data_IF_552579872193
#
_entry.id   IF_552579872193
#
_cell.length_a   1.000
_cell.length_b   1.000
_cell.length_c   1.000
_cell.angle_alpha   90.00
_cell.angle_beta   90.00
_cell.angle_gamma   90.00
#
_symmetry.space_group_name_H-M   'P 1'
#
loop_
_entity.id
_entity.type
_entity.pdbx_description
1 polymer ?
#
# COMPACT_ATOMS: atom_id res chain seq x y z
N UNK A 1 9.97 -18.05 12.72
CA UNK A 1 10.47 -16.99 12.27
C UNK A 1 10.95 -16.44 10.40
N UNK A 2 11.15 -17.54 9.77
CA UNK A 2 10.91 -17.75 8.68
C UNK A 2 9.73 -17.89 7.59
N UNK A 3 8.27 -17.97 8.31
CA UNK A 3 7.05 -17.67 7.52
C UNK A 3 7.07 -16.24 8.02
N UNK A 4 7.11 -15.75 8.41
CA UNK A 4 7.36 -14.28 9.56
C UNK A 4 7.82 -13.35 8.41
N UNK A 5 9.30 -14.01 8.16
CA UNK A 5 10.25 -12.86 6.72
C UNK A 5 9.38 -13.20 5.52
N UNK A 6 9.04 -14.18 5.30
CA UNK A 6 8.80 -14.40 4.08
C UNK A 6 7.04 -13.53 3.85
N UNK A 7 5.97 -13.17 5.09
CA UNK A 7 4.98 -12.83 4.84
C UNK A 7 5.00 -11.55 4.61
N UNK A 8 6.15 -10.45 5.62
CA UNK A 8 6.64 -9.63 5.71
C UNK A 8 7.15 -8.62 4.21
N UNK A 9 7.85 -10.11 3.34
CA UNK A 9 8.61 -9.46 2.00
C UNK A 9 7.34 -9.21 1.31
N UNK A 10 6.26 -9.68 1.70
CA UNK A 10 4.82 -9.64 0.66
C UNK A 10 4.83 -8.44 0.67
N UNK A 11 4.81 -7.23 1.51
CA UNK A 11 4.51 -5.99 1.84
C UNK A 11 5.20 -5.13 0.31
N UNK A 12 5.86 -5.51 -0.45
CA UNK A 12 7.16 -4.85 -1.29
C UNK A 12 5.64 -3.88 -2.47
N UNK A 13 4.89 -5.32 -2.92
CA UNK A 13 3.57 -4.80 -3.60
C UNK A 13 2.79 -3.91 -3.56
N UNK A 14 2.46 -3.65 -2.04
CA UNK A 14 1.95 -2.83 -1.52
C UNK A 14 3.17 -1.14 -2.01
N UNK A 15 3.75 -1.41 -1.44
CA UNK A 15 4.88 -0.04 -1.68
C UNK A 15 4.92 0.42 -3.47
N UNK A 16 5.23 -0.87 -4.17
CA UNK A 16 4.62 -0.69 -5.46
C UNK A 16 3.80 0.07 -6.05
N UNK A 17 2.59 -0.43 -5.02
CA UNK A 17 1.63 0.27 -5.58
C UNK A 17 1.34 1.69 -5.36
N UNK A 18 1.26 1.59 -4.40
CA UNK A 18 1.44 2.99 -3.55
C UNK A 18 2.74 4.36 -4.37
N UNK A 19 3.43 3.62 -4.70
CA UNK A 19 4.68 4.23 -5.46
C UNK A 19 4.14 4.98 -7.01
N UNK A 20 3.21 3.84 -7.69
CA UNK A 20 2.62 4.18 -8.98
C UNK A 20 2.03 4.74 -8.89
N UNK A 21 1.19 4.61 -8.01
CA UNK A 21 -0.08 5.41 -8.03
C UNK A 21 0.22 6.71 -7.59
N UNK A 22 0.67 7.48 -6.61
CA UNK A 22 1.72 8.37 -6.79
C UNK A 22 2.36 9.18 -8.04
N UNK A 23 3.48 8.32 -8.57
CA UNK A 23 3.89 8.88 -9.63
C UNK A 23 2.99 8.79 -10.35
N UNK A 24 1.93 8.58 -11.02
CA UNK A 24 0.62 8.56 -12.33
C UNK A 24 -0.42 9.68 -12.02
N UNK A 25 -0.30 10.14 -10.54
CA UNK A 25 -1.81 11.23 -10.00
C UNK A 25 -0.60 12.44 -10.55
N UNK A 26 1.12 12.33 -10.06
CA UNK A 26 1.75 13.35 -10.03
C UNK A 26 1.74 14.21 -11.87
N UNK A 27 1.52 12.96 -12.73
CA UNK A 27 2.15 13.06 -13.88
C UNK A 27 0.60 13.63 -14.65
N UNK A 28 -0.37 13.04 -14.49
CA UNK A 28 -1.26 13.28 -14.86
C UNK A 28 -1.94 15.15 -14.40
N UNK A 29 -1.71 14.88 -13.32
CA UNK A 29 -1.61 16.64 -12.18
C UNK A 29 -0.94 17.53 -13.20
N UNK A 30 0.58 17.15 -13.27
CA UNK A 30 1.21 18.20 -14.25
C UNK A 30 0.39 18.44 -15.77
N UNK A 31 -0.04 17.29 -16.47
CA UNK A 31 -0.53 17.29 -17.54
C UNK A 31 -1.72 18.41 -17.92
N UNK A 32 -3.06 18.00 -17.02
CA UNK A 32 -4.21 19.19 -16.84
C UNK A 32 -3.69 20.28 -16.48
N UNK A 33 -2.51 20.75 -16.08
CA UNK A 33 -1.98 22.03 -15.87
C UNK A 33 -1.99 23.22 -16.90
N UNK A 34 -2.01 24.49 -16.70
CA UNK A 34 -1.96 25.25 -18.01
C UNK A 34 -0.02 25.42 -18.38
N UNK A 35 -0.32 25.65 -19.19
CA UNK A 35 1.38 25.87 -20.23
C UNK A 35 1.84 25.22 -20.80
N UNK A 36 2.75 25.48 -21.54
CA UNK A 36 3.59 24.49 -22.64
C UNK A 36 3.56 23.31 -22.46
N UNK A 37 3.17 21.71 -23.55
CA UNK A 37 3.37 20.57 -23.65
C UNK A 37 4.72 20.27 -22.71
N UNK A 38 5.87 21.08 -23.79
CA UNK A 38 7.13 20.32 -22.92
C UNK A 38 7.23 21.02 -21.46
N UNK A 39 7.12 21.97 -21.04
CA UNK A 39 7.22 21.85 -19.17
C UNK A 39 6.50 21.54 -18.63
N UNK A 40 4.93 21.06 -18.67
CA UNK A 40 4.33 20.05 -17.97
C UNK A 40 4.51 18.40 -18.44
N UNK A 41 5.48 18.02 -19.24
CA UNK A 41 5.93 17.02 -19.35
C UNK A 41 7.00 16.37 -18.36
N UNK A 42 7.85 18.01 -18.75
CA UNK A 42 9.22 18.24 -17.61
C UNK A 42 8.85 18.08 -16.43
N UNK A 43 8.08 18.82 -15.84
CA UNK A 43 7.98 19.37 -14.35
C UNK A 43 6.64 17.81 -14.34
N UNK A 44 5.97 17.25 -15.25
CA UNK A 44 4.86 15.68 -14.60
C UNK A 44 6.00 14.74 -14.44
N UNK A 45 7.10 14.54 -15.00
CA UNK A 45 7.94 12.75 -14.78
C UNK A 45 9.32 13.42 -13.76
N UNK A 46 9.74 14.37 -13.79
CA UNK A 46 10.86 15.01 -12.53
C UNK A 46 10.32 15.30 -11.51
N UNK A 47 8.61 15.85 -11.10
CA UNK A 47 8.28 16.83 -9.90
C UNK A 47 7.33 14.90 -9.35
N UNK A 48 7.21 14.16 -10.05
CA UNK A 48 6.51 13.28 -9.33
C UNK A 48 7.23 11.96 -8.98
N UNK A 49 8.90 12.06 -9.63
CA UNK A 49 9.47 11.53 -9.05
C UNK A 49 9.81 12.46 -7.31
N UNK A 50 10.45 13.28 -7.55
CA UNK A 50 10.43 14.54 -5.98
C UNK A 50 9.22 14.30 -5.67
N UNK A 51 8.32 14.14 -5.93
CA UNK A 51 7.12 14.00 -5.01
C UNK A 51 7.58 12.60 -3.87
N UNK A 52 7.81 11.46 -4.96
CA UNK A 52 7.71 9.95 -4.65
C UNK A 52 9.15 9.89 -3.67
N UNK A 53 9.81 10.50 -3.65
CA UNK A 53 11.27 10.75 -3.02
C UNK A 53 11.24 11.31 -1.92
N UNK A 54 10.56 12.72 -2.23
CA UNK A 54 10.62 13.63 -0.78
C UNK A 54 9.73 13.43 0.06
N UNK A 55 8.15 13.89 -0.44
CA UNK A 55 7.09 13.42 0.20
C UNK A 55 7.03 12.25 1.07
N UNK A 56 7.29 11.48 0.10
CA UNK A 56 7.41 9.48 -0.01
C UNK A 56 8.14 9.30 1.33
N UNK A 57 9.49 9.88 1.15
CA UNK A 57 10.30 9.42 2.59
C UNK A 57 9.09 8.74 3.92
N UNK A 58 8.94 10.32 4.49
CA UNK A 58 8.16 10.37 5.83
C UNK A 58 7.21 9.67 5.63
N UNK A 59 6.54 9.22 4.64
CA UNK A 59 5.18 8.72 4.93
C UNK A 59 5.73 7.24 4.56
N UNK A 60 7.06 6.48 3.92
CA UNK A 60 7.38 5.31 3.73
C UNK A 60 7.96 4.40 4.68
N UNK A 61 8.60 4.97 5.76
CA UNK A 61 9.31 4.75 6.98
C UNK A 61 7.90 4.47 7.78
N UNK A 62 6.83 5.19 7.67
CA UNK A 62 5.42 5.37 8.82
C UNK A 62 4.76 4.10 8.29
N UNK A 63 4.69 3.74 7.26
CA UNK A 63 3.19 3.15 6.43
C UNK A 63 4.29 1.17 6.17
N UNK A 64 5.86 1.51 6.03
CA UNK A 64 6.01 0.20 6.29
C UNK A 64 6.31 -0.58 7.68
N UNK A 65 6.73 0.08 8.13
CA UNK A 65 6.86 0.00 9.81
C UNK A 65 5.66 -0.67 10.10
N UNK A 66 4.24 0.00 10.10
CA UNK A 66 2.96 -0.41 10.43
C UNK A 66 2.40 -1.34 9.96
N UNK A 67 2.79 -1.60 8.43
CA UNK A 67 2.51 -3.26 7.65
C UNK A 67 3.04 -4.02 8.85
N UNK A 68 4.64 -4.19 8.84
CA UNK A 68 5.30 -5.11 9.06
C UNK A 68 4.72 -5.51 11.39
N UNK A 69 4.59 -4.38 11.52
CA UNK A 69 3.32 -4.48 13.08
C UNK A 69 2.52 -5.44 12.99
N UNK A 70 1.49 -4.54 11.90
CA UNK A 70 0.24 -5.55 11.53
C UNK A 70 0.57 -6.48 11.72
N UNK A 71 1.28 -7.03 10.99
CA UNK A 71 1.75 -8.67 10.33
C UNK A 71 2.36 -9.41 11.81
N UNK A 72 3.02 -8.58 12.32
CA UNK A 72 3.56 -9.50 13.15
C UNK A 72 2.14 -9.51 14.31
N UNK A 73 1.20 -8.86 14.69
CA UNK A 73 0.34 -8.81 15.11
C UNK A 73 -0.42 -9.77 15.11
N UNK A 74 -1.35 -9.89 13.32
CA UNK A 74 -2.01 -10.70 12.89
C UNK A 74 -1.62 -12.40 12.85
N UNK A 75 0.23 -12.60 13.10
CA UNK A 75 0.20 -13.83 13.73
C UNK A 75 0.32 -14.12 14.85
N UNK A 76 0.06 -13.21 15.53
CA UNK A 76 -0.11 -13.61 17.26
C UNK A 76 -1.48 -13.68 17.36
N UNK A 77 -2.13 -12.97 16.97
CA UNK A 77 -3.78 -13.15 17.38
C UNK A 77 -4.47 -14.27 16.67
N UNK A 78 -3.94 -14.13 15.57
CA UNK A 78 -5.07 -15.59 14.24
C UNK A 78 -4.11 -17.12 14.35
N UNK A 79 -3.41 -17.34 15.42
CA UNK A 79 -2.89 -18.70 15.54
C UNK A 79 -2.64 -19.34 14.39
N UNK A 80 -2.00 -19.34 13.58
CA UNK A 80 -1.50 -19.56 12.08
C UNK A 80 -2.38 -21.18 11.68
N UNK A 81 -2.45 -22.33 12.67
CA UNK A 81 -2.47 -23.52 12.42
C UNK A 81 -3.84 -23.48 12.33
N UNK A 82 -5.36 -23.41 12.94
CA UNK A 82 -6.53 -23.28 12.81
C UNK A 82 -7.37 -21.95 11.55
N UNK A 83 -7.04 -20.75 11.35
CA UNK A 83 -7.59 -20.00 10.77
C UNK A 83 -6.91 -19.71 9.41
N UNK A 84 -6.38 -19.35 9.55
CA UNK A 84 -5.58 -19.07 8.23
C UNK A 84 -5.16 -19.85 7.03
N UNK A 85 -5.53 -21.20 7.22
CA UNK A 85 -5.47 -21.80 6.28
C UNK A 85 -6.76 -22.00 5.31
N UNK A 86 -7.79 -21.15 5.68
CA UNK A 86 -8.79 -20.70 4.60
C UNK A 86 -8.38 -19.46 4.33
N UNK A 87 -8.72 -18.95 2.92
CA UNK A 87 -8.16 -17.95 2.01
C UNK A 87 -9.29 -17.07 2.28
N UNK A 88 -10.88 -17.24 3.04
CA UNK A 88 -11.83 -16.54 3.67
C UNK A 88 -10.90 -15.87 5.02
N UNK A 89 -10.34 -16.55 6.12
CA UNK A 89 -9.58 -16.12 7.40
C UNK A 89 -8.62 -14.91 6.86
N UNK A 90 -7.47 -15.39 5.77
CA UNK A 90 -6.75 -14.51 5.17
C UNK A 90 -7.38 -13.38 4.93
N UNK A 91 -8.19 -13.39 3.78
CA UNK A 91 -8.78 -12.22 3.17
C UNK A 91 -9.39 -10.89 4.58
N UNK A 92 -10.22 -11.47 5.45
CA UNK A 92 -10.92 -11.08 6.32
C UNK A 92 -9.91 -10.26 7.00
N UNK A 93 -8.19 -10.92 7.38
CA UNK A 93 -7.14 -10.39 8.19
C UNK A 93 -7.44 -9.02 7.81
N UNK A 94 -6.34 -9.23 6.10
CA UNK A 94 -5.83 -8.43 5.08
C UNK A 94 -6.82 -6.84 5.39
N UNK A 95 -8.33 -7.48 5.10
CA UNK A 95 -9.22 -6.59 5.32
C UNK A 95 -9.26 -5.23 6.32
N UNK A 96 -8.69 -5.75 8.21
CA UNK A 96 -8.72 -5.18 9.10
C UNK A 96 -7.62 -4.45 9.09
N UNK A 97 -6.62 -4.70 8.48
CA UNK A 97 -5.23 -4.33 8.77
C UNK A 97 -5.31 -3.44 7.23
N UNK A 98 -5.56 -3.45 6.38
CA UNK A 98 -6.23 -2.90 5.37
C UNK A 98 -7.24 -1.08 6.23
N UNK A 99 -8.12 -1.51 6.62
CA UNK A 99 -8.90 -0.52 7.31
C UNK A 99 -7.98 0.31 8.37
N UNK A 100 -7.06 -0.29 9.46
CA UNK A 100 -6.41 0.19 10.24
C UNK A 100 -5.52 1.05 9.65
N UNK A 101 -4.86 0.63 8.42
CA UNK A 101 -3.77 1.43 7.82
C UNK A 101 -4.41 2.95 7.17
N UNK A 102 -5.07 2.28 6.46
CA UNK A 102 -5.87 3.43 5.66
C UNK A 102 -6.73 4.25 6.73
N UNK A 103 -7.22 3.99 7.87
CA UNK A 103 -7.97 4.99 8.64
C UNK A 103 -7.30 6.28 8.62
N UNK A 104 -6.11 7.11 8.89
CA UNK A 104 -5.54 8.09 8.96
C UNK A 104 -5.32 8.69 7.74
N UNK A 105 -5.30 8.16 6.69
CA UNK A 105 -5.04 8.71 5.03
C UNK A 105 -6.74 9.18 5.07
N UNK A 106 -7.40 8.07 5.31
CA UNK A 106 -9.18 8.87 4.92
C UNK A 106 -8.99 10.25 5.84
N UNK A 107 -8.89 10.38 6.72
CA UNK A 107 -8.97 11.09 8.14
C UNK A 107 -8.51 12.68 6.93
N UNK A 108 -7.24 12.49 6.67
CA UNK A 108 -6.69 13.83 5.85
C UNK A 108 -7.02 13.84 4.66
N UNK A 109 -7.70 13.02 4.15
CA UNK A 109 -8.51 13.04 2.55
C UNK A 109 -9.51 13.75 2.79
N UNK A 110 -10.42 13.51 4.06
CA UNK A 110 -11.15 14.58 4.08
C UNK A 110 -11.57 15.75 4.39
N UNK A 111 -10.47 15.92 5.67
CA UNK A 111 -10.18 16.95 6.16
C UNK A 111 -9.27 18.27 5.17
N UNK A 112 -8.74 17.91 4.60
CA UNK A 112 -7.84 18.63 4.00
C UNK A 112 -8.08 18.58 2.08
N UNK A 113 -9.32 18.08 1.90
CA UNK A 113 -9.82 17.54 0.60
C UNK A 113 -8.81 16.89 -0.50
N UNK A 114 -7.76 16.67 -0.10
CA UNK A 114 -6.84 15.92 -1.02
C UNK A 114 -7.01 14.77 -1.82
N UNK A 115 -7.40 14.65 -2.78
CA UNK A 115 -8.21 13.65 -3.91
C UNK A 115 -6.77 12.50 -3.55
N UNK A 116 -5.70 13.02 -3.62
CA UNK A 116 -4.40 11.84 -3.73
C UNK A 116 -4.32 10.58 -2.86
N UNK A 117 -5.15 11.15 -1.49
CA UNK A 117 -5.32 10.15 -0.60
C UNK A 117 -6.19 9.47 -1.05
N UNK A 118 -7.54 9.45 -1.74
CA UNK A 118 -8.23 8.68 -1.94
C UNK A 118 -7.83 7.60 -3.03
N UNK A 119 -6.64 8.06 -3.98
CA UNK A 119 -6.10 7.26 -4.69
C UNK A 119 -4.90 6.33 -4.03
N UNK A 120 -4.34 6.18 -3.19
CA UNK A 120 -3.08 5.66 -1.97
C UNK A 120 -3.90 4.78 -1.81
N UNK A 121 -4.81 5.20 -1.36
CA UNK A 121 -6.01 4.22 -0.12
C UNK A 121 -6.38 2.49 -1.19
N UNK A 122 -7.07 3.73 -2.15
CA UNK A 122 -7.65 2.38 -3.31
C UNK A 122 -6.24 1.40 -3.63
N UNK A 123 -5.36 2.55 -4.52
CA UNK A 123 -3.92 1.27 -4.95
C UNK A 123 -3.88 0.62 -3.96
N UNK A 124 -3.42 0.70 -2.37
CA UNK A 124 -3.16 -0.06 -1.64
C UNK A 124 -4.02 -1.25 -1.00
N UNK A 125 -5.21 -0.86 -1.38
CA UNK A 125 -6.65 -1.81 -1.07
C UNK A 125 -6.72 -2.63 -2.11
N UNK A 126 -6.16 -2.45 -3.57
CA UNK A 126 -6.00 -3.26 -5.20
C UNK A 126 -5.29 -3.94 -4.75
N UNK A 127 -3.67 -3.35 -4.04
CA UNK A 127 -2.44 -4.61 -4.07
C UNK A 127 -2.90 -5.68 -3.11
N UNK A 128 -3.18 -4.88 -1.81
CA UNK A 128 -3.64 -5.74 -1.05
C UNK A 128 -4.23 -7.23 -1.02
N UNK A 129 -5.11 -7.52 -1.99
CA UNK A 129 -6.49 -8.16 -2.23
C UNK A 129 -6.01 -8.74 -3.70
N UNK A 130 -5.70 -8.25 -4.54
CA UNK A 130 -5.77 -9.37 -5.82
C UNK A 130 -4.13 -9.19 -6.16
N UNK A 131 -2.92 -9.07 -5.21
CA UNK A 131 -1.72 -9.32 -5.16
C UNK A 131 -1.11 -10.19 -4.67
N UNK A 132 -1.54 -9.51 -2.94
CA UNK A 132 -0.80 -9.91 -2.04
C UNK A 132 -1.63 -11.04 -1.34
N UNK A 133 -2.79 -11.05 -1.33
CA UNK A 133 -3.27 -12.00 -0.32
C UNK A 133 -3.15 -13.14 -1.29
N UNK A 134 -3.02 -13.63 -2.33
CA UNK A 134 -2.55 -14.58 -3.43
C UNK A 134 -1.35 -15.03 -3.04
N UNK A 135 -0.47 -14.38 -3.05
CA UNK A 135 0.82 -14.79 -2.75
C UNK A 135 1.27 -15.09 -1.04
N UNK A 136 0.44 -14.65 -0.14
CA UNK A 136 0.00 -14.94 1.05
C UNK A 136 -0.78 -16.50 1.03
N UNK A 137 -0.95 -16.23 1.10
CA UNK A 137 -2.34 -17.69 0.62
C UNK A 137 -1.06 -19.22 0.23
N UNK A 138 -1.07 -18.99 -0.85
CA UNK A 138 0.24 -19.41 -1.31
C UNK A 138 1.55 -20.20 -0.56
N UNK A 139 1.88 -18.91 0.26
CA UNK A 139 3.08 -19.36 1.31
C UNK A 139 2.30 -20.27 2.36
N UNK A 140 1.38 -19.91 2.89
CA UNK A 140 1.28 -20.69 3.95
C UNK A 140 0.82 -21.80 3.51
N UNK A 141 -0.05 -22.07 2.59
CA UNK A 141 -0.20 -23.38 1.79
C UNK A 141 1.06 -24.49 1.71
N UNK A 142 2.54 -23.75 1.89
CA UNK A 142 3.74 -24.47 1.34
C UNK A 142 4.41 -24.89 2.66
N UNK A 143 3.75 -23.90 4.10
CA UNK A 143 4.65 -24.35 4.95
C UNK A 143 4.01 -24.91 6.23
N UNK A 144 2.60 -25.19 5.85
CA UNK A 144 1.79 -26.28 6.31
C UNK A 144 1.80 -27.68 6.01
#
# INVERSE_FOLDING_TARGET
>A
MKLILRLAATNWVNCAAIAACTYSVGLVGSLLDSGSLYDRLMVGIFGSIFLLIYYGSIFWLGFVACMVVLDMAGLLFLDIANRLNSRTGLSFFLGIESMLISAPFIYWAVKENYYLWYGLVTAFWLSQFLIRLPKMHHIVLKDS
#
